data_IF_729776709231
#
_entry.id   IF_729776709231
#
_cell.length_a   1.000
_cell.length_b   1.000
_cell.length_c   1.000
_cell.angle_alpha   90.00
_cell.angle_beta   90.00
_cell.angle_gamma   90.00
#
_symmetry.space_group_name_H-M   'P 1'
#
loop_
_entity.id
_entity.type
_entity.pdbx_description
1 polymer ?
#
# COMPACT_ATOMS: atom_id res chain seq x y z
N UNK A 1 -38.42 37.40 -25.35
CA UNK A 1 -38.85 37.63 -23.90
C UNK A 1 -37.37 37.52 -23.50
N UNK A 2 -36.43 37.58 -24.53
CA UNK A 2 -35.13 37.70 -23.83
C UNK A 2 -34.27 38.76 -23.63
N UNK A 3 -35.08 40.14 -24.09
CA UNK A 3 -34.43 40.92 -24.24
C UNK A 3 -34.58 41.63 -22.81
N UNK A 4 -35.50 41.77 -21.73
CA UNK A 4 -36.07 41.52 -20.66
C UNK A 4 -34.71 41.67 -19.56
N UNK A 5 -34.67 40.12 -19.36
CA UNK A 5 -33.36 39.71 -18.70
C UNK A 5 -32.13 40.40 -18.77
N UNK A 6 -31.73 40.80 -20.02
CA UNK A 6 -30.19 41.35 -20.44
C UNK A 6 -30.40 42.55 -19.48
N UNK A 7 -31.57 43.54 -19.65
CA UNK A 7 -31.03 44.96 -19.38
C UNK A 7 -31.85 44.87 -17.63
N UNK A 8 -32.34 44.05 -16.95
CA UNK A 8 -33.16 43.80 -15.71
C UNK A 8 -32.82 43.13 -14.98
N UNK A 9 -32.35 42.97 -14.03
CA UNK A 9 -32.29 41.87 -12.77
C UNK A 9 -33.33 42.28 -11.56
N UNK A 10 -34.02 40.54 -11.83
CA UNK A 10 -35.03 40.68 -11.00
C UNK A 10 -34.22 40.70 -9.16
N UNK A 11 -34.74 41.55 -8.53
CA UNK A 11 -34.54 41.50 -6.53
C UNK A 11 -35.67 40.88 -6.09
N UNK A 12 -35.58 41.08 -4.82
CA UNK A 12 -36.88 40.49 -3.96
C UNK A 12 -36.33 41.21 -2.88
N UNK A 13 -37.42 41.94 -2.26
CA UNK A 13 -37.35 42.72 -0.94
C UNK A 13 -37.97 42.08 0.15
N UNK A 14 -36.99 41.26 1.12
CA UNK A 14 -37.81 40.25 2.19
C UNK A 14 -38.59 41.27 3.33
N UNK A 15 -38.31 42.97 3.59
CA UNK A 15 -39.11 43.70 4.77
C UNK A 15 -40.13 43.66 3.84
N UNK A 16 -40.42 43.74 2.30
CA UNK A 16 -41.98 44.03 2.00
C UNK A 16 -42.39 43.41 1.24
N UNK A 17 -41.76 41.82 0.98
CA UNK A 17 -42.15 40.71 0.62
C UNK A 17 -42.66 40.65 -0.86
N UNK A 18 -42.16 41.68 -1.53
CA UNK A 18 -42.69 42.09 -3.01
C UNK A 18 -41.52 41.80 -3.77
N UNK A 19 -41.28 41.56 -5.18
CA UNK A 19 -40.46 41.44 -6.46
C UNK A 19 -40.47 42.61 -6.99
N UNK A 20 -39.09 43.47 -7.62
CA UNK A 20 -39.10 44.82 -7.76
C UNK A 20 -37.32 44.55 -9.01
N UNK A 21 -37.89 44.98 -10.28
CA UNK A 21 -36.58 44.92 -11.03
C UNK A 21 -35.54 45.75 -11.37
N UNK A 22 -34.62 45.90 -11.35
CA UNK A 22 -33.46 47.51 -11.07
C UNK A 22 -32.93 46.73 -12.51
N UNK A 23 -32.48 48.08 -12.91
CA UNK A 23 -32.26 48.35 -14.33
C UNK A 23 -30.39 47.69 -13.89
N UNK A 24 -30.02 47.30 -14.90
CA UNK A 24 -28.29 46.80 -14.81
C UNK A 24 -27.70 48.14 -15.25
N UNK A 25 -26.40 49.17 -14.67
CA UNK A 25 -26.01 49.46 -14.96
C UNK A 25 -24.82 49.15 -16.33
N UNK A 26 -24.97 50.00 -17.78
CA UNK A 26 -23.96 49.67 -18.82
C UNK A 26 -22.74 49.75 -18.63
N UNK A 27 -21.99 48.84 -18.03
CA UNK A 27 -20.19 49.48 -18.65
C UNK A 27 -20.12 49.34 -19.56
N UNK A 28 -18.93 50.48 -19.86
CA UNK A 28 -18.96 50.57 -21.11
C UNK A 28 -17.82 49.25 -21.67
N UNK A 29 -18.01 48.79 -22.70
CA UNK A 29 -17.56 47.58 -23.38
C UNK A 29 -15.91 47.82 -23.78
N UNK A 30 -14.90 47.80 -22.26
CA UNK A 30 -13.71 47.95 -22.63
C UNK A 30 -13.46 46.54 -23.58
N UNK A 31 -12.81 47.31 -24.68
CA UNK A 31 -11.83 45.95 -26.04
C UNK A 31 -11.77 44.49 -25.18
N UNK A 32 -12.07 43.45 -25.72
CA UNK A 32 -11.95 42.22 -25.56
C UNK A 32 -10.79 41.84 -25.47
N UNK A 33 -10.04 41.74 -23.88
CA UNK A 33 -9.34 41.11 -23.57
C UNK A 33 -9.48 39.31 -24.23
N UNK A 34 -9.13 39.11 -25.13
CA UNK A 34 -8.96 37.40 -25.35
C UNK A 34 -9.00 36.71 -24.10
N UNK A 35 -9.77 36.01 -23.97
CA UNK A 35 -10.11 34.95 -22.93
C UNK A 35 -8.86 34.91 -22.19
N UNK A 36 -8.00 34.87 -21.16
CA UNK A 36 -7.00 34.95 -20.57
C UNK A 36 -6.28 33.59 -20.88
N UNK A 37 -5.66 33.95 -22.06
CA UNK A 37 -5.19 32.41 -22.46
C UNK A 37 -5.09 31.10 -22.05
N UNK A 38 -5.96 30.10 -22.22
CA UNK A 38 -6.01 28.75 -21.44
C UNK A 38 -5.20 28.29 -21.52
N UNK A 39 -4.32 28.31 -20.36
CA UNK A 39 -2.79 27.98 -20.27
C UNK A 39 -2.97 26.10 -20.17
N UNK A 40 -3.70 25.78 -20.44
CA UNK A 40 -3.77 24.03 -20.64
C UNK A 40 -5.17 24.04 -20.95
N UNK A 41 -5.45 23.31 -21.88
CA UNK A 41 -6.39 22.07 -22.58
C UNK A 41 -6.09 20.89 -22.01
N UNK A 42 -7.09 20.28 -20.79
CA UNK A 42 -6.69 18.83 -20.18
C UNK A 42 -6.81 18.05 -20.54
N UNK A 43 -5.99 16.63 -20.61
CA UNK A 43 -5.74 15.54 -21.28
C UNK A 43 -7.53 15.09 -21.33
N UNK A 44 -7.85 14.56 -22.63
CA UNK A 44 -9.08 13.82 -22.87
C UNK A 44 -9.69 13.17 -21.54
N UNK A 45 -9.26 12.35 -21.01
CA UNK A 45 -9.15 11.73 -19.60
C UNK A 45 -9.90 12.52 -18.43
N UNK A 46 -9.34 13.66 -18.59
CA UNK A 46 -9.63 14.72 -17.23
C UNK A 46 -10.87 15.20 -17.76
N UNK A 47 -11.40 15.35 -19.17
CA UNK A 47 -13.30 15.63 -19.08
C UNK A 47 -13.96 14.26 -18.95
N UNK A 48 -13.34 13.28 -18.97
CA UNK A 48 -13.80 12.27 -19.15
C UNK A 48 -15.04 11.36 -17.49
N UNK A 49 -14.00 12.40 -16.27
CA UNK A 49 -14.74 10.99 -14.80
C UNK A 49 -15.01 12.67 -14.14
N UNK A 50 -15.31 13.55 -14.37
CA UNK A 50 -16.50 14.55 -13.59
C UNK A 50 -17.29 15.35 -14.19
N UNK A 51 -18.17 14.49 -14.81
CA UNK A 51 -19.43 15.63 -15.04
C UNK A 51 -20.04 16.04 -13.43
N UNK A 52 -18.80 17.09 -12.99
CA UNK A 52 -19.52 18.05 -12.11
C UNK A 52 -19.39 19.59 -12.37
N UNK A 53 -19.97 20.13 -12.14
CA UNK A 53 -19.90 21.67 -12.66
C UNK A 53 -18.57 22.09 -11.61
N UNK A 54 -17.99 23.16 -11.42
CA UNK A 54 -17.04 23.68 -10.82
C UNK A 54 -17.28 22.94 -9.07
N UNK A 55 -15.90 21.78 -8.53
CA UNK A 55 -15.85 21.21 -7.88
C UNK A 55 -16.65 22.06 -6.50
N UNK A 56 -17.12 21.36 -5.55
CA UNK A 56 -17.97 21.80 -4.42
C UNK A 56 -17.20 22.55 -3.46
N UNK A 57 -15.69 22.20 -3.44
CA UNK A 57 -14.17 22.22 -3.19
C UNK A 57 -13.77 23.78 -3.42
N UNK A 58 -14.06 23.51 -5.03
CA UNK A 58 -13.36 24.85 -5.63
C UNK A 58 -14.67 25.94 -5.73
N UNK A 59 -15.97 26.11 -5.31
CA UNK A 59 -17.01 26.71 -4.67
C UNK A 59 -16.58 27.41 -3.36
N UNK A 60 -15.95 26.57 -2.39
CA UNK A 60 -16.56 26.81 -1.42
C UNK A 60 -14.34 27.55 -1.60
N UNK A 61 -13.79 27.07 -1.58
CA UNK A 61 -12.90 28.02 -2.02
C UNK A 61 -13.01 29.27 -2.60
N UNK A 62 -13.39 29.44 -3.74
CA UNK A 62 -13.79 30.94 -4.30
C UNK A 62 -14.85 31.47 -3.49
N UNK A 63 -15.55 31.44 -2.46
CA UNK A 63 -16.23 31.96 -1.47
C UNK A 63 -15.57 32.11 -0.57
N UNK A 64 -14.54 31.53 -0.02
CA UNK A 64 -13.53 31.79 0.93
C UNK A 64 -12.08 33.06 0.30
N UNK A 65 -12.11 33.12 -1.02
CA UNK A 65 -11.42 33.49 -1.12
C UNK A 65 -11.65 35.25 -1.66
N UNK A 66 -13.12 35.17 -1.71
CA UNK A 66 -13.72 36.18 -1.99
C UNK A 66 -14.80 37.01 -0.64
N UNK A 67 -14.56 36.02 0.34
CA UNK A 67 -15.06 36.67 2.22
C UNK A 67 -14.56 37.78 2.63
N UNK A 68 -15.63 38.74 2.93
CA UNK A 68 -14.98 39.64 3.60
C UNK A 68 -14.61 39.34 4.84
N UNK A 69 -13.61 39.79 5.55
CA UNK A 69 -13.12 39.98 7.34
C UNK A 69 -14.36 39.49 8.27
N UNK A 70 -15.75 39.99 8.46
CA UNK A 70 -16.64 40.21 8.99
C UNK A 70 -17.02 38.84 9.31
N UNK A 71 -17.55 38.60 7.70
CA UNK A 71 -18.14 36.75 7.40
C UNK A 71 -17.03 36.24 7.83
N UNK A 72 -15.71 35.78 7.47
CA UNK A 72 -15.23 34.97 7.96
C UNK A 72 -14.87 34.95 9.80
N UNK A 73 -14.99 36.43 10.23
CA UNK A 73 -15.06 35.94 11.55
C UNK A 73 -16.44 35.47 12.13
N UNK A 74 -17.75 35.92 12.08
CA UNK A 74 -18.65 35.36 12.11
C UNK A 74 -18.39 33.49 11.92
N UNK A 75 -18.00 33.19 10.93
CA UNK A 75 -17.83 31.76 10.58
C UNK A 75 -16.97 31.24 11.96
N UNK A 76 -15.71 31.86 12.03
CA UNK A 76 -14.74 31.32 13.40
C UNK A 76 -15.59 31.54 14.41
N UNK A 77 -16.08 32.05 14.98
CA UNK A 77 -16.70 32.54 15.71
C UNK A 77 -18.54 31.25 16.16
N UNK A 78 -18.63 31.08 15.04
CA UNK A 78 -20.30 30.14 15.34
C UNK A 78 -19.04 28.74 15.10
N UNK A 79 -18.07 28.46 14.54
CA UNK A 79 -17.18 27.51 14.98
C UNK A 79 -16.84 27.08 16.41
N UNK A 80 -16.75 28.24 17.19
CA UNK A 80 -15.92 28.67 18.51
C UNK A 80 -17.34 27.80 19.41
N UNK A 81 -18.49 28.74 19.18
CA UNK A 81 -19.60 28.64 19.65
C UNK A 81 -20.18 27.10 19.81
N UNK A 82 -20.19 26.53 18.69
CA UNK A 82 -20.32 24.80 18.18
C UNK A 82 -18.86 24.28 19.26
N UNK A 83 -18.05 24.32 19.15
CA UNK A 83 -16.83 23.94 19.57
C UNK A 83 -17.42 23.96 21.64
N UNK A 84 -17.67 25.33 22.12
CA UNK A 84 -17.42 25.31 23.46
C UNK A 84 -18.81 24.68 23.78
N UNK A 85 -19.92 24.50 22.75
CA UNK A 85 -21.02 23.63 23.37
C UNK A 85 -20.90 21.86 23.24
N UNK A 86 -20.30 21.56 22.48
CA UNK A 86 -19.84 20.47 22.68
C UNK A 86 -18.65 19.93 23.38
N UNK A 87 -17.74 20.74 24.20
CA UNK A 87 -16.80 20.69 25.05
C UNK A 87 -17.91 20.91 26.24
N UNK A 88 -18.61 21.38 26.56
CA UNK A 88 -19.56 21.38 27.59
C UNK A 88 -20.79 20.62 27.87
N UNK A 89 -21.23 19.63 26.83
CA UNK A 89 -21.84 18.47 26.62
C UNK A 89 -20.92 17.36 26.94
N UNK A 90 -19.64 17.23 26.51
CA UNK A 90 -18.65 16.33 26.86
C UNK A 90 -18.64 16.18 28.48
N UNK A 91 -18.40 17.41 29.26
CA UNK A 91 -18.12 17.31 30.41
C UNK A 91 -19.48 16.89 31.28
N UNK A 92 -20.46 17.27 30.86
CA UNK A 92 -21.56 16.42 31.58
C UNK A 92 -21.94 14.91 30.85
N UNK A 93 -21.59 14.76 29.75
CA UNK A 93 -21.53 13.25 29.45
C UNK A 93 -20.42 12.12 30.62
N UNK A 94 -19.00 13.11 30.47
CA UNK A 94 -18.25 12.52 31.33
C UNK A 94 -18.70 12.20 33.03
N UNK A 95 -19.37 13.04 33.06
CA UNK A 95 -19.79 13.11 34.84
C UNK A 95 -20.79 12.03 35.09
N UNK A 96 -22.18 11.78 33.78
CA UNK A 96 -22.87 11.01 34.25
C UNK A 96 -23.34 10.08 33.59
N UNK A 97 -21.61 9.65 32.74
CA UNK A 97 -21.63 7.98 31.81
C UNK A 97 -20.68 7.06 32.35
N UNK A 98 -20.74 6.27 32.82
CA UNK A 98 -19.74 5.47 33.58
C UNK A 98 -19.47 4.35 32.62
N UNK A 99 -18.03 4.13 32.33
CA UNK A 99 -17.66 2.74 31.72
C UNK A 99 -17.45 1.55 32.60
N UNK A 100 -18.33 0.74 32.50
CA UNK A 100 -18.54 -0.48 33.50
C UNK A 100 -17.92 -1.76 32.95
N UNK A 101 -17.02 -2.79 33.33
CA UNK A 101 -16.82 -4.08 32.60
C UNK A 101 -17.84 -4.70 33.55
N UNK A 102 -18.44 -5.44 31.95
CA UNK A 102 -19.29 -6.82 32.16
C UNK A 102 -18.31 -8.25 32.47
N UNK A 103 -18.69 -9.10 33.58
CA UNK A 103 -17.37 -10.07 33.63
C UNK A 103 -18.55 -11.30 32.69
N UNK A 104 -19.58 -11.06 32.82
CA UNK A 104 -20.51 -12.40 31.37
C UNK A 104 -20.09 -12.16 30.50
N UNK A 105 -20.15 -11.23 29.51
CA UNK A 105 -20.00 -10.60 28.33
C UNK A 105 -18.35 -10.41 28.06
N UNK A 106 -17.73 -9.94 29.02
CA UNK A 106 -16.10 -9.72 28.92
C UNK A 106 -15.64 -8.78 28.15
N UNK A 107 -16.94 -7.61 28.29
CA UNK A 107 -17.17 -6.44 27.21
C UNK A 107 -17.30 -5.09 28.37
N UNK A 108 -16.50 -3.84 28.07
CA UNK A 108 -17.20 -2.66 28.87
C UNK A 108 -18.46 -2.45 28.16
N UNK A 109 -19.62 -2.04 28.83
CA UNK A 109 -20.83 -1.39 28.76
C UNK A 109 -20.53 0.05 29.18
N UNK A 110 -21.48 1.06 28.85
CA UNK A 110 -21.70 2.34 29.59
C UNK A 110 -22.90 2.45 30.17
N UNK A 111 -22.76 2.89 31.17
CA UNK A 111 -23.53 3.26 32.39
C UNK A 111 -24.01 4.49 32.56
N UNK A 112 -25.42 4.84 32.15
CA UNK A 112 -25.62 6.62 32.86
C UNK A 112 -26.67 6.09 34.00
N UNK A 113 -26.21 6.93 35.10
CA UNK A 113 -25.64 7.36 36.57
C UNK A 113 -27.32 7.81 36.62
N UNK A 114 -27.60 9.18 35.75
CA UNK A 114 -28.85 9.90 36.15
C UNK A 114 -30.26 8.89 35.45
N UNK A 115 -30.23 8.62 34.32
CA UNK A 115 -31.51 7.63 33.98
C UNK A 115 -31.56 6.12 33.90
N UNK A 116 -30.15 5.83 34.79
CA UNK A 116 -30.04 4.02 35.41
C UNK A 116 -30.42 3.58 33.62
N UNK A 117 -29.79 3.74 32.75
CA UNK A 117 -30.29 2.90 31.60
C UNK A 117 -28.66 2.35 30.98
N UNK A 118 -28.33 1.14 30.74
CA UNK A 118 -26.94 0.60 29.92
C UNK A 118 -27.10 0.83 28.54
N UNK A 119 -25.94 1.20 27.92
CA UNK A 119 -25.72 1.08 26.80
C UNK A 119 -24.77 0.26 26.14
N UNK A 120 -24.24 -0.39 25.09
CA UNK A 120 -23.31 -1.09 24.39
C UNK A 120 -22.34 0.12 23.90
N UNK A 121 -23.25 0.74 23.14
CA UNK A 121 -22.05 1.67 22.29
C UNK A 121 -21.94 3.12 23.43
N UNK A 122 -20.80 3.53 23.14
CA UNK A 122 -19.94 4.73 23.29
C UNK A 122 -20.69 5.93 22.59
N UNK A 123 -21.53 7.02 23.61
CA UNK A 123 -22.06 8.08 22.97
C UNK A 123 -21.30 8.39 21.91
N UNK A 124 -22.02 9.33 21.27
CA UNK A 124 -21.65 10.05 19.60
C UNK A 124 -20.34 10.78 20.01
N UNK A 125 -20.49 11.38 20.86
CA UNK A 125 -19.95 12.80 21.45
C UNK A 125 -18.51 12.81 22.04
N UNK A 126 -18.38 11.33 22.97
CA UNK A 126 -17.30 10.58 23.34
C UNK A 126 -16.17 9.74 22.23
N UNK A 127 -16.42 9.45 20.66
CA UNK A 127 -16.12 8.48 20.16
C UNK A 127 -14.64 8.81 19.69
N UNK A 128 -14.43 9.97 19.70
CA UNK A 128 -12.77 10.49 19.44
C UNK A 128 -12.07 11.25 20.74
N UNK A 129 -12.64 10.89 22.00
CA UNK A 129 -11.97 11.97 23.24
C UNK A 129 -10.53 10.70 23.91
N UNK A 130 -9.41 11.33 23.66
CA UNK A 130 -8.48 9.98 24.00
C UNK A 130 -8.44 10.24 25.34
N UNK A 131 -8.72 10.92 26.25
CA UNK A 131 -8.77 11.10 27.62
C UNK A 131 -8.67 9.77 28.52
N UNK A 132 -9.24 8.84 28.00
CA UNK A 132 -9.19 7.67 28.81
C UNK A 132 -7.83 7.14 29.36
N UNK A 133 -7.62 7.35 30.76
CA UNK A 133 -6.57 7.23 31.52
C UNK A 133 -7.28 6.06 31.97
N UNK A 134 -6.44 4.80 32.31
CA UNK A 134 -6.03 3.79 33.40
C UNK A 134 -5.43 2.78 32.44
N UNK A 135 -4.06 3.10 33.23
CA UNK A 135 -2.94 2.14 32.61
C UNK A 135 -2.66 1.30 33.76
N UNK A 136 -4.02 0.11 34.19
CA UNK A 136 -3.16 -0.85 35.15
C UNK A 136 -4.19 -2.48 35.31
N UNK A 137 -3.92 -3.15 33.94
CA UNK A 137 -4.35 -4.67 34.35
C UNK A 137 -3.76 -5.64 33.81
N UNK A 138 -3.36 -7.17 34.27
CA UNK A 138 -2.31 -7.68 33.53
C UNK A 138 -3.11 -8.44 32.20
N UNK A 139 -1.74 -9.19 31.65
CA UNK A 139 -1.73 -9.45 30.08
C UNK A 139 -2.99 -10.82 30.60
N UNK A 140 -4.12 -10.88 29.75
CA UNK A 140 -4.23 -12.20 29.56
C UNK A 140 -4.82 -12.40 28.03
N UNK A 141 -4.85 -13.36 26.95
CA UNK A 141 -5.09 -13.19 25.79
C UNK A 141 -6.51 -13.25 25.48
N UNK A 142 -6.86 -12.48 24.40
CA UNK A 142 -7.52 -12.25 23.04
C UNK A 142 -7.08 -11.25 21.97
N UNK A 143 -7.47 -11.45 20.91
CA UNK A 143 -6.88 -11.51 19.76
C UNK A 143 -7.42 -10.15 19.27
N UNK A 144 -6.36 -9.08 19.25
CA UNK A 144 -6.82 -8.01 18.49
C UNK A 144 -6.89 -7.92 17.00
N UNK A 145 -8.04 -7.90 16.27
CA UNK A 145 -8.10 -7.12 15.00
C UNK A 145 -8.69 -6.06 15.07
N UNK A 146 -7.61 -4.93 15.21
CA UNK A 146 -7.29 -3.60 14.94
C UNK A 146 -6.48 -3.63 13.38
N UNK A 147 -7.03 -3.70 12.21
CA UNK A 147 -6.64 -3.56 11.21
C UNK A 147 -6.06 -2.17 11.18
N UNK A 148 -4.51 -2.57 10.90
CA UNK A 148 -3.37 -1.20 10.08
C UNK A 148 -3.44 -1.56 9.17
N UNK A 149 -4.40 -1.08 8.08
CA UNK A 149 -4.24 -0.81 6.97
C UNK A 149 -3.32 0.12 6.03
N UNK A 150 -1.94 -0.22 6.31
CA UNK A 150 -0.54 0.43 5.82
C UNK A 150 0.26 -0.42 5.00
N UNK A 151 -0.39 -1.49 4.26
CA UNK A 151 0.74 -2.09 3.46
C UNK A 151 0.42 -2.89 2.12
N UNK A 152 0.97 -2.01 1.38
CA UNK A 152 0.74 -1.60 -0.27
C UNK A 152 -0.18 -0.97 -1.00
N UNK A 153 -0.89 0.36 -0.27
CA UNK A 153 -1.47 0.89 -0.92
C UNK A 153 -0.44 1.80 -2.22
N UNK A 154 -0.79 1.74 -2.97
CA UNK A 154 0.28 1.93 -4.24
C UNK A 154 0.64 3.44 -3.64
N UNK A 155 1.72 3.99 -4.11
CA UNK A 155 2.42 5.52 -3.53
C UNK A 155 1.55 6.34 -5.18
N UNK A 156 0.37 6.38 -5.13
CA UNK A 156 -0.78 7.82 -5.07
C UNK A 156 0.31 8.38 -3.98
N UNK A 157 1.12 9.06 -4.10
CA UNK A 157 1.54 10.32 -3.37
C UNK A 157 0.51 11.05 -2.70
N UNK A 158 -0.47 10.20 -1.87
CA UNK A 158 -1.02 10.77 -0.77
C UNK A 158 -0.05 12.39 0.11
N UNK A 159 -0.87 13.18 -0.08
CA UNK A 159 0.52 14.25 0.17
C UNK A 159 -0.42 14.18 1.71
N UNK A 160 0.89 13.96 2.78
CA UNK A 160 0.70 13.61 3.69
C UNK A 160 -0.44 15.16 4.39
N UNK A 161 -1.33 14.66 5.27
CA UNK A 161 -2.36 14.99 6.16
C UNK A 161 -1.39 16.53 7.27
N UNK A 162 0.02 16.08 7.19
CA UNK A 162 0.82 16.64 8.38
C UNK A 162 0.93 18.07 7.76
N UNK A 163 1.54 18.05 6.36
CA UNK A 163 1.89 19.06 5.61
C UNK A 163 1.44 19.96 4.56
N UNK A 164 -0.25 20.27 5.34
CA UNK A 164 -1.38 20.59 4.75
C UNK A 164 -2.38 21.25 6.05
N UNK A 165 -1.47 21.32 7.28
CA UNK A 165 -2.53 21.56 8.25
C UNK A 165 -2.47 23.14 8.48
N UNK A 166 -1.62 23.91 7.63
CA UNK A 166 -1.67 25.12 8.00
C UNK A 166 -1.73 25.65 6.70
N UNK A 167 -2.04 26.98 6.48
CA UNK A 167 -2.39 27.70 5.23
C UNK A 167 -0.69 27.79 4.25
N UNK A 168 -0.13 28.32 5.84
CA UNK A 168 1.21 28.88 5.74
C UNK A 168 2.38 27.22 5.16
N UNK A 169 2.22 26.28 5.93
CA UNK A 169 2.94 25.40 5.76
C UNK A 169 2.27 24.33 4.43
N UNK A 170 1.18 24.52 3.74
CA UNK A 170 0.77 24.11 2.51
C UNK A 170 1.75 25.32 1.69
N UNK A 171 1.65 26.27 1.92
CA UNK A 171 1.78 27.27 0.56
C UNK A 171 3.71 26.78 0.99
N UNK A 172 4.54 26.99 1.89
CA UNK A 172 5.77 26.23 1.74
C UNK A 172 5.97 24.86 1.18
N UNK A 173 4.98 24.36 1.35
CA UNK A 173 5.27 22.06 1.00
C UNK A 173 4.76 22.56 -0.98
N UNK A 174 3.98 23.34 -1.20
CA UNK A 174 4.10 23.73 -2.95
C UNK A 174 4.56 24.68 -3.49
N UNK A 175 5.49 25.47 -2.34
CA UNK A 175 6.43 26.31 -3.12
C UNK A 175 7.31 25.27 -3.58
N UNK A 176 8.10 24.11 -2.24
CA UNK A 176 8.69 23.73 -2.24
C UNK A 176 8.57 22.26 -3.36
N UNK A 177 7.56 21.79 -3.88
CA UNK A 177 7.29 20.83 -5.27
C UNK A 177 7.13 21.43 -6.11
N UNK A 178 7.28 22.78 -6.35
CA UNK A 178 6.92 23.69 -7.20
C UNK A 178 8.91 24.19 -7.78
N UNK A 179 9.91 24.30 -6.67
CA UNK A 179 11.19 24.65 -6.91
C UNK A 179 11.60 23.23 -7.30
N UNK A 180 11.54 21.71 -6.73
CA UNK A 180 11.88 20.56 -7.31
C UNK A 180 11.52 20.59 -8.75
N UNK A 181 10.24 21.05 -9.12
CA UNK A 181 9.66 20.73 -10.52
C UNK A 181 10.72 21.48 -11.77
N UNK A 182 10.58 22.86 -11.05
CA UNK A 182 11.68 23.61 -12.10
C UNK A 182 13.32 23.15 -12.20
N UNK A 183 13.55 23.09 -10.85
CA UNK A 183 15.43 22.40 -11.11
C UNK A 183 15.05 20.90 -11.70
N UNK A 184 14.14 20.51 -11.77
CA UNK A 184 14.15 18.96 -12.69
C UNK A 184 13.70 19.23 -14.17
N UNK A 185 12.92 20.05 -14.32
CA UNK A 185 12.43 20.63 -15.69
C UNK A 185 13.97 21.01 -16.69
N UNK A 186 14.46 22.41 -15.97
CA UNK A 186 15.61 22.96 -16.17
C UNK A 186 16.70 21.75 -16.02
N UNK A 187 17.18 20.78 -15.81
CA UNK A 187 18.11 19.46 -15.49
C UNK A 187 17.37 18.89 -16.80
N UNK A 188 16.74 18.54 -16.86
CA UNK A 188 16.28 17.60 -18.23
C UNK A 188 16.21 18.26 -20.13
N UNK A 189 16.33 19.72 -19.49
CA UNK A 189 16.14 20.71 -20.85
C UNK A 189 17.81 20.45 -20.93
N UNK A 190 19.02 20.43 -19.78
CA UNK A 190 20.22 20.49 -20.07
C UNK A 190 20.91 19.37 -20.52
N UNK A 191 20.33 18.41 -20.25
CA UNK A 191 20.41 17.00 -20.62
C UNK A 191 20.31 16.66 -21.97
N UNK A 192 18.73 17.27 -22.82
CA UNK A 192 18.47 16.75 -23.61
C UNK A 192 19.28 17.70 -24.97
N UNK A 193 20.04 18.98 -24.53
CA UNK A 193 21.51 20.09 -25.15
C UNK A 193 22.29 18.97 -25.00
N UNK A 194 23.18 18.14 -24.35
CA UNK A 194 24.31 17.31 -23.61
C UNK A 194 24.16 16.36 -24.32
N UNK A 195 23.04 15.41 -24.31
CA UNK A 195 23.10 14.09 -24.75
C UNK A 195 22.08 13.30 -25.77
N UNK A 196 22.47 12.83 -26.75
CA UNK A 196 22.49 12.77 -27.70
C UNK A 196 22.09 10.82 -28.07
N UNK A 197 21.08 10.30 -28.60
CA UNK A 197 20.89 8.72 -28.40
C UNK A 197 20.68 8.23 -29.93
N UNK A 198 21.87 7.98 -30.26
CA UNK A 198 22.43 7.47 -31.83
C UNK A 198 21.99 6.06 -31.96
N UNK A 199 21.49 5.78 -33.28
CA UNK A 199 22.18 4.46 -33.64
C UNK A 199 23.26 4.18 -34.39
N UNK A 200 24.07 2.72 -34.00
CA UNK A 200 25.51 2.32 -34.68
C UNK A 200 25.08 1.72 -35.83
N UNK A 201 25.28 1.94 -36.83
CA UNK A 201 25.42 1.59 -38.15
C UNK A 201 25.63 -0.13 -38.05
N UNK A 202 26.92 -0.36 -37.76
CA UNK A 202 27.05 -1.65 -37.78
C UNK A 202 26.54 -2.64 -37.07
N UNK A 203 25.48 -2.37 -35.44
CA UNK A 203 25.02 -3.11 -34.92
C UNK A 203 23.65 -3.01 -34.78
N UNK A 204 23.21 -2.01 -35.48
CA UNK A 204 21.71 -1.62 -35.25
C UNK A 204 21.28 -1.17 -33.85
N UNK A 205 22.37 -1.52 -32.86
CA UNK A 205 21.76 -0.96 -31.43
C UNK A 205 22.08 0.63 -31.36
N UNK A 206 21.29 1.30 -30.29
CA UNK A 206 21.20 2.45 -30.37
C UNK A 206 22.20 2.51 -28.77
N UNK A 207 23.18 3.73 -28.82
CA UNK A 207 24.11 4.31 -27.85
C UNK A 207 23.84 5.78 -27.62
N UNK A 208 24.56 5.75 -26.35
CA UNK A 208 24.25 7.80 -26.22
C UNK A 208 25.52 8.17 -26.25
N UNK A 209 25.68 9.51 -26.83
CA UNK A 209 26.37 10.39 -27.25
C UNK A 209 26.46 11.31 -26.49
N UNK A 210 27.59 11.78 -25.45
CA UNK A 210 28.07 12.76 -24.50
C UNK A 210 28.03 13.74 -25.68
N UNK A 211 28.15 14.97 -26.08
CA UNK A 211 28.31 15.97 -26.88
C UNK A 211 29.47 17.04 -25.86
N UNK A 212 29.28 17.19 -24.73
CA UNK A 212 30.40 17.91 -24.05
C UNK A 212 31.37 17.08 -23.55
N UNK A 213 31.28 15.94 -23.28
CA UNK A 213 32.26 15.09 -23.21
C UNK A 213 33.42 14.41 -24.33
N UNK A 214 32.36 14.44 -25.35
CA UNK A 214 32.71 13.46 -26.55
C UNK A 214 32.95 11.95 -26.16
N UNK A 215 32.44 11.74 -25.46
CA UNK A 215 32.46 9.99 -25.25
C UNK A 215 31.22 9.28 -25.59
N UNK A 216 30.98 8.18 -26.07
CA UNK A 216 30.10 7.44 -26.20
C UNK A 216 29.25 6.27 -25.34
N UNK A 217 28.24 6.05 -24.58
CA UNK A 217 27.82 5.03 -23.69
C UNK A 217 26.87 4.17 -24.38
N UNK A 218 26.96 2.67 -24.49
CA UNK A 218 25.95 1.62 -24.51
C UNK A 218 24.88 2.09 -23.50
N UNK A 219 25.34 2.33 -22.22
CA UNK A 219 24.40 2.59 -21.37
C UNK A 219 23.58 3.55 -21.24
N UNK A 220 22.19 3.64 -20.33
CA UNK A 220 21.65 4.55 -20.71
C UNK A 220 22.36 5.81 -19.05
N UNK A 221 22.29 6.99 -19.33
CA UNK A 221 23.36 7.84 -18.29
C UNK A 221 22.25 8.12 -17.10
N UNK A 222 22.88 7.54 -15.71
CA UNK A 222 22.13 7.68 -14.72
C UNK A 222 21.35 8.81 -14.19
N UNK A 223 22.16 9.93 -14.89
CA UNK A 223 21.51 11.39 -14.84
C UNK A 223 20.04 11.64 -15.47
N UNK A 224 19.81 10.88 -16.46
CA UNK A 224 18.56 10.83 -17.09
C UNK A 224 17.38 10.29 -16.19
N UNK A 225 17.54 9.26 -15.01
CA UNK A 225 16.85 8.68 -14.35
C UNK A 225 15.62 7.50 -15.16
N UNK A 226 14.60 7.73 -15.01
CA UNK A 226 13.11 7.43 -15.68
C UNK A 226 12.82 8.14 -16.81
N UNK A 227 13.35 9.00 -17.33
CA UNK A 227 12.97 9.50 -18.78
C UNK A 227 14.30 8.75 -19.40
N UNK A 228 14.18 8.90 -20.71
CA UNK A 228 15.20 8.29 -22.11
C UNK A 228 14.56 9.45 -23.00
N UNK A 229 16.07 9.41 -23.86
CA UNK A 229 15.70 10.07 -25.19
C UNK A 229 15.47 9.17 -26.30
N UNK A 230 14.54 10.29 -27.16
CA UNK A 230 14.14 9.80 -28.93
C UNK A 230 15.71 9.26 -29.63
N UNK A 231 15.74 8.54 -30.79
CA UNK A 231 16.72 8.20 -31.51
C UNK A 231 16.70 9.93 -32.01
N UNK A 232 18.02 10.15 -31.93
CA UNK A 232 18.60 11.63 -32.48
C UNK A 232 18.80 11.31 -34.47
N UNK A 233 17.75 11.90 -35.04
CA UNK A 233 18.11 12.16 -36.28
C UNK A 233 18.24 13.43 -36.86
N UNK A 234 19.53 13.34 -37.92
CA UNK A 234 20.43 14.54 -37.97
C UNK A 234 19.32 15.05 -38.87
N UNK A 235 18.55 14.44 -39.55
CA UNK A 235 17.44 15.36 -40.91
C UNK A 235 16.52 16.08 -40.52
N UNK A 236 15.98 16.18 -39.14
CA UNK A 236 15.63 17.10 -38.57
C UNK A 236 16.31 18.40 -37.98
N UNK A 237 16.79 19.28 -38.48
CA UNK A 237 17.08 20.25 -38.23
C UNK A 237 16.16 21.43 -37.43
N UNK A 238 16.25 21.29 -36.55
CA UNK A 238 15.41 22.88 -36.46
C UNK A 238 16.11 24.00 -36.83
N UNK A 239 14.97 24.98 -37.62
CA UNK A 239 15.52 26.06 -38.11
C UNK A 239 16.04 27.09 -37.02
N UNK A 240 15.86 27.06 -35.92
CA UNK A 240 16.91 27.76 -34.87
C UNK A 240 18.51 27.15 -34.86
N UNK A 241 18.96 26.19 -35.43
CA UNK A 241 20.55 26.09 -35.59
C UNK A 241 20.74 25.38 -34.15
N UNK A 242 19.93 25.02 -33.30
CA UNK A 242 20.08 24.25 -31.85
C UNK A 242 19.67 23.05 -31.61
N UNK A 243 20.92 21.79 -31.96
CA UNK A 243 20.82 20.65 -31.95
C UNK A 243 20.45 19.99 -30.65
N UNK A 244 18.95 19.04 -30.39
CA UNK A 244 18.72 19.05 -29.13
C UNK A 244 18.21 17.79 -29.54
N UNK A 245 18.03 16.82 -27.99
CA UNK A 245 17.29 15.78 -28.35
C UNK A 245 15.70 15.77 -27.62
N UNK A 246 14.79 14.62 -28.08
CA UNK A 246 13.73 14.69 -27.45
C UNK A 246 13.50 14.01 -26.22
N UNK A 247 13.26 14.52 -25.60
CA UNK A 247 13.12 13.60 -24.06
C UNK A 247 11.53 13.00 -24.13
N UNK A 248 12.03 11.81 -23.81
CA UNK A 248 11.08 10.82 -24.03
C UNK A 248 10.56 10.71 -22.20
N UNK A 249 9.45 10.93 -21.93
CA UNK A 249 9.27 10.75 -20.25
C UNK A 249 8.48 9.02 -20.53
N UNK A 250 9.16 8.24 -19.19
CA UNK A 250 8.77 6.77 -19.43
C UNK A 250 7.48 6.01 -20.15
N UNK A 251 7.67 5.95 -21.32
CA UNK A 251 6.67 5.33 -22.18
C UNK A 251 6.35 4.50 -20.66
N UNK A 252 4.92 4.25 -20.80
CA UNK A 252 4.38 3.41 -19.42
C UNK A 252 4.52 1.84 -19.11
N UNK A 253 5.83 1.38 -19.45
CA UNK A 253 6.03 0.32 -19.46
C UNK A 253 6.70 -0.55 -18.19
N UNK A 254 6.03 -0.22 -17.26
CA UNK A 254 6.11 -1.03 -16.08
C UNK A 254 4.55 -1.27 -15.41
N UNK A 255 3.87 -0.19 -15.34
CA UNK A 255 2.43 -0.58 -14.75
C UNK A 255 1.13 0.32 -14.97
N UNK A 256 1.30 1.21 -16.22
CA UNK A 256 0.25 2.49 -16.34
C UNK A 256 0.01 1.95 -18.16
N UNK A 257 0.40 1.27 -18.91
CA UNK A 257 0.37 0.95 -20.00
C UNK A 257 -0.73 -0.83 -20.04
N UNK A 258 -0.65 -1.20 -19.05
CA UNK A 258 -2.26 -2.23 -18.66
C UNK A 258 -2.86 -0.86 -19.07
N UNK A 259 -3.36 -0.26 -18.19
CA UNK A 259 -4.54 0.73 -18.46
C UNK A 259 -4.71 1.74 -19.76
N UNK A 260 -4.32 1.47 -20.58
CA UNK A 260 -4.34 2.25 -21.71
C UNK A 260 -4.52 1.09 -22.94
N UNK A 261 -4.55 -0.08 -22.93
CA UNK A 261 -5.06 -1.13 -23.55
C UNK A 261 -6.29 -1.92 -22.70
N UNK A 262 -7.13 -1.64 -21.74
CA UNK A 262 -7.94 -1.90 -21.39
C UNK A 262 -9.22 -0.96 -22.15
N UNK A 263 -9.93 -1.59 -23.20
CA UNK A 263 -10.62 -1.06 -24.15
C UNK A 263 -11.45 0.08 -23.44
N UNK A 264 -11.55 1.26 -23.50
CA UNK A 264 -11.42 2.83 -23.23
C UNK A 264 -13.54 2.49 -23.32
N UNK A 265 -14.05 2.11 -21.96
CA UNK A 265 -15.52 2.41 -22.04
C UNK A 265 -15.63 3.74 -21.99
N UNK A 266 -16.50 4.22 -22.64
CA UNK A 266 -16.88 5.41 -22.68
C UNK A 266 -17.88 5.99 -21.35
N UNK A 267 -17.56 6.88 -20.20
CA UNK A 267 -18.29 7.70 -19.53
C UNK A 267 -19.87 6.99 -19.38
N UNK A 268 -20.39 7.18 -20.56
CA UNK A 268 -21.88 7.26 -21.10
C UNK A 268 -22.10 5.68 -20.98
N UNK A 269 -21.25 4.51 -21.66
CA UNK A 269 -21.47 3.08 -21.63
C UNK A 269 -20.66 2.73 -19.98
N UNK A 270 -20.00 3.34 -19.12
CA UNK A 270 -19.88 2.98 -17.45
C UNK A 270 -21.25 3.96 -16.60
N UNK A 271 -21.34 4.94 -17.01
CA UNK A 271 -23.23 5.41 -16.61
C UNK A 271 -24.18 4.53 -16.74
N UNK A 272 -24.46 3.88 -18.19
CA UNK A 272 -25.43 3.14 -18.73
C UNK A 272 -25.01 1.22 -17.94
N UNK A 273 -23.71 1.00 -17.68
CA UNK A 273 -23.76 -0.42 -17.09
C UNK A 273 -23.63 -0.04 -15.49
N UNK A 274 -23.80 1.06 -14.67
CA UNK A 274 -23.82 1.32 -13.50
C UNK A 274 -25.47 1.93 -13.21
N UNK A 275 -26.26 2.21 -13.80
CA UNK A 275 -27.84 2.19 -13.84
C UNK A 275 -28.48 0.72 -14.12
N UNK A 276 -27.66 0.27 -15.05
CA UNK A 276 -28.42 -1.17 -15.17
C UNK A 276 -28.12 -2.13 -14.10
N UNK A 277 -27.26 -1.92 -13.48
CA UNK A 277 -26.90 -2.82 -12.44
C UNK A 277 -27.40 -2.55 -11.05
N UNK A 278 -27.88 -0.97 -10.64
CA UNK A 278 -28.61 -0.62 -9.72
C UNK A 278 -30.01 -0.89 -10.46
N UNK A 279 -30.41 -1.20 -11.21
CA UNK A 279 -32.48 -1.35 -11.73
C UNK A 279 -31.86 -3.47 -11.45
N UNK A 280 -31.04 -3.72 -11.42
CA UNK A 280 -30.96 -4.99 -11.38
C UNK A 280 -31.08 -5.55 -9.81
N UNK A 281 -30.41 -4.38 -8.72
CA UNK A 281 -30.49 -4.65 -7.58
C UNK A 281 -31.49 -4.06 -6.86
N UNK A 282 -32.31 -3.06 -7.86
CA UNK A 282 -33.87 -2.80 -7.11
C UNK A 282 -34.73 -4.22 -7.18
N UNK A 283 -34.30 -4.68 -8.71
CA UNK A 283 -35.59 -5.55 -9.41
C UNK A 283 -35.19 -7.40 -8.36
N UNK A 284 -34.33 -7.20 -7.58
CA UNK A 284 -33.56 -8.44 -7.20
C UNK A 284 -34.64 -9.23 -6.16
N UNK A 285 -34.89 -10.42 -6.14
CA UNK A 285 -35.61 -10.86 -5.05
C UNK A 285 -34.86 -11.16 -4.21
N UNK A 286 -35.43 -11.10 -2.75
CA UNK A 286 -35.02 -11.30 -1.50
C UNK A 286 -33.75 -12.66 -1.38
N UNK A 287 -34.35 -13.73 -1.83
CA UNK A 287 -33.53 -14.74 -2.25
C UNK A 287 -32.68 -15.10 -3.19
N UNK A 288 -32.69 -14.34 -4.25
CA UNK A 288 -31.47 -13.77 -5.37
C UNK A 288 -30.52 -13.24 -4.41
N UNK A 289 -30.80 -11.94 -3.56
CA UNK A 289 -29.47 -11.60 -2.64
C UNK A 289 -29.42 -11.85 -1.87
N UNK A 290 -30.14 -13.05 -0.91
CA UNK A 290 -29.10 -13.77 0.24
C UNK A 290 -28.22 -15.23 -0.39
N UNK A 291 -28.34 -15.70 -1.51
CA UNK A 291 -28.20 -16.24 -2.45
C UNK A 291 -26.53 -15.62 -2.99
N UNK A 292 -26.54 -14.89 -3.57
CA UNK A 292 -25.44 -13.47 -3.41
C UNK A 292 -24.73 -13.28 -2.65
N UNK A 293 -25.25 -13.18 -1.39
CA UNK A 293 -24.89 -13.07 -0.05
C UNK A 293 -23.92 -14.05 0.29
N UNK A 294 -24.39 -15.34 0.73
CA UNK A 294 -23.85 -16.63 1.03
C UNK A 294 -22.54 -16.73 -0.35
N UNK A 295 -23.07 -16.82 -1.48
CA UNK A 295 -21.42 -16.98 -2.22
C UNK A 295 -20.57 -15.94 -2.33
N UNK A 296 -20.91 -14.43 -1.60
CA UNK A 296 -19.24 -14.14 -1.45
C UNK A 296 -19.15 -14.25 -0.10
N UNK A 297 -19.76 -14.97 0.88
CA UNK A 297 -19.29 -15.41 2.29
C UNK A 297 -18.25 -16.49 2.33
N UNK A 298 -18.93 -17.45 1.16
CA UNK A 298 -18.60 -18.67 0.93
C UNK A 298 -16.69 -18.78 -0.17
N UNK A 299 -16.85 -17.60 -0.79
CA UNK A 299 -15.86 -17.05 -1.38
C UNK A 299 -14.37 -16.52 -0.21
N UNK A 300 -15.15 -15.84 0.15
CA UNK A 300 -14.30 -14.97 1.68
C UNK A 300 -14.03 -16.08 2.63
N UNK A 301 -14.63 -17.05 2.63
CA UNK A 301 -14.54 -18.24 3.61
C UNK A 301 -13.25 -19.26 2.92
N UNK A 302 -13.55 -19.42 2.10
CA UNK A 302 -12.41 -20.64 1.44
C UNK A 302 -11.25 -19.74 0.80
N UNK A 303 -11.04 -18.45 0.66
CA UNK A 303 -9.92 -17.56 0.49
C UNK A 303 -9.25 -17.45 1.73
N UNK A 304 -10.23 -17.21 3.22
CA UNK A 304 -9.36 -17.48 4.07
C UNK A 304 -8.97 -18.96 4.67
N UNK A 305 -9.25 -20.00 4.55
CA UNK A 305 -9.01 -21.41 4.77
C UNK A 305 -7.38 -21.57 3.74
N UNK A 306 -7.80 -21.49 2.59
CA UNK A 306 -6.62 -21.44 1.58
C UNK A 306 -5.48 -20.49 2.12
N UNK A 307 -5.56 -19.09 2.26
CA UNK A 307 -4.61 -18.21 3.22
C UNK A 307 -3.92 -18.79 4.56
N UNK A 308 -4.37 -19.25 5.22
CA UNK A 308 -4.08 -20.18 6.27
C UNK A 308 -2.66 -21.14 5.77
N UNK A 309 -3.13 -22.32 4.98
CA UNK A 309 -3.00 -23.59 4.26
C UNK A 309 -1.94 -22.76 3.95
N UNK A 310 -2.02 -21.91 3.15
CA UNK A 310 -0.40 -21.12 2.16
C UNK A 310 0.50 -20.70 3.60
N UNK A 311 0.07 -20.22 4.65
CA UNK A 311 0.65 -19.49 5.95
C UNK A 311 1.82 -21.01 6.31
N UNK A 312 1.09 -21.72 6.19
CA UNK A 312 1.87 -23.07 6.95
C UNK A 312 2.25 -23.91 6.07
N UNK A 313 2.24 -23.45 4.89
CA UNK A 313 3.49 -24.40 3.45
C UNK A 313 4.57 -23.69 3.25
N UNK A 314 4.37 -22.35 3.48
CA UNK A 314 5.51 -21.25 2.83
C UNK A 314 6.36 -20.99 3.67
N UNK A 315 7.64 -20.92 3.69
CA UNK A 315 8.31 -20.12 4.72
C UNK A 315 9.00 -19.03 3.43
N UNK A 316 9.14 -18.01 4.95
CA UNK A 316 9.96 -16.47 4.46
C UNK A 316 11.87 -16.57 4.53
N UNK A 317 12.58 -16.76 3.60
CA UNK A 317 14.01 -17.41 4.22
C UNK A 317 14.55 -16.15 3.61
N UNK A 318 15.79 -15.58 3.97
CA UNK A 318 16.88 -14.71 3.64
C UNK A 318 18.04 -15.09 3.12
N UNK A 319 18.14 -14.57 1.97
CA UNK A 319 19.61 -14.93 0.98
C UNK A 319 20.99 -13.73 1.26
N UNK A 320 21.63 -14.35 2.29
CA UNK A 320 22.78 -13.36 2.35
C UNK A 320 23.36 -12.94 1.35
N UNK A 321 23.47 -13.51 0.26
CA UNK A 321 23.81 -13.55 -1.59
C UNK A 321 23.57 -12.48 -1.58
N UNK A 322 22.28 -12.41 -2.16
CA UNK A 322 21.04 -11.20 -3.16
C UNK A 322 21.14 -10.28 -1.96
N UNK A 323 21.09 -10.73 -0.74
CA UNK A 323 20.26 -9.31 0.23
C UNK A 323 19.10 -9.68 0.32
N UNK A 324 18.40 -10.16 -0.01
CA UNK A 324 16.95 -10.74 -0.77
C UNK A 324 15.96 -11.75 0.11
N UNK A 325 14.76 -11.50 0.60
CA UNK A 325 13.65 -12.73 0.83
C UNK A 325 12.95 -13.26 -0.18
N UNK A 326 13.39 -14.57 0.24
CA UNK A 326 12.26 -15.46 -1.11
C UNK A 326 11.67 -16.64 0.04
N UNK A 327 10.70 -17.13 -0.92
CA UNK A 327 9.46 -17.80 -0.38
C UNK A 327 9.82 -19.28 -0.41
N UNK A 328 9.65 -19.76 -0.02
CA UNK A 328 10.28 -21.58 0.24
C UNK A 328 8.93 -22.24 0.35
N UNK A 329 8.09 -22.97 -0.45
CA UNK A 329 6.97 -23.92 0.11
C UNK A 329 7.57 -25.26 0.43
N UNK A 330 7.51 -25.23 1.59
CA UNK A 330 8.13 -27.19 2.19
C UNK A 330 7.27 -28.20 1.82
N UNK A 331 6.02 -27.51 1.08
CA UNK A 331 5.67 -29.40 0.82
C UNK A 331 5.79 -29.18 -0.73
N UNK A 332 5.99 -28.81 -1.90
CA UNK A 332 6.34 -28.69 -3.10
C UNK A 332 7.74 -28.90 -3.19
N UNK A 333 9.17 -28.25 -1.95
CA UNK A 333 10.18 -28.07 -2.45
C UNK A 333 10.56 -26.73 -3.22
N UNK A 334 9.96 -25.69 -3.69
CA UNK A 334 9.83 -24.64 -4.80
C UNK A 334 10.13 -23.79 -4.15
N UNK A 335 11.54 -23.03 -4.50
CA UNK A 335 11.63 -21.46 -4.07
C UNK A 335 10.98 -20.13 -5.00
N UNK A 336 10.65 -19.37 -4.24
CA UNK A 336 10.06 -18.17 -5.58
C UNK A 336 10.20 -16.69 -4.39
N UNK A 337 10.98 -15.79 -5.21
CA UNK A 337 11.17 -14.81 -5.08
C UNK A 337 9.96 -13.82 -4.87
N UNK A 338 8.84 -13.92 -5.38
CA UNK A 338 7.92 -13.50 -5.08
C UNK A 338 7.08 -14.04 -4.60
N UNK A 339 6.17 -13.25 -3.33
CA UNK A 339 5.64 -13.65 -1.90
C UNK A 339 3.85 -13.88 -2.80
N UNK A 340 3.67 -15.46 -2.65
CA UNK A 340 2.22 -15.76 -3.05
C UNK A 340 1.10 -14.55 -3.20
N UNK A 341 0.49 -15.23 -4.79
CA UNK A 341 -0.91 -13.49 -4.59
C UNK A 341 -1.65 -13.70 -3.53
N UNK A 342 -1.98 -14.71 -2.42
CA UNK A 342 -3.21 -14.77 -1.55
C UNK A 342 -2.75 -14.31 -0.70
N UNK A 343 -0.89 -14.28 -0.22
CA UNK A 343 -0.35 -13.49 1.20
C UNK A 343 -0.03 -12.05 0.91
N UNK A 344 0.00 -11.54 -0.12
CA UNK A 344 0.15 -10.16 -0.37
C UNK A 344 -0.84 -9.97 0.26
N UNK A 345 -1.18 -8.34 0.86
CA UNK A 345 -1.69 -7.40 1.51
C UNK A 345 -1.86 -7.73 2.83
N UNK A 346 -2.01 -9.44 3.32
CA UNK A 346 -2.63 -9.51 4.29
C UNK A 346 -1.32 -8.55 5.57
N UNK A 347 -1.33 -8.51 6.51
CA UNK A 347 -0.19 -7.47 7.42
C UNK A 347 0.40 -8.62 8.19
N UNK A 348 0.37 -9.67 8.06
CA UNK A 348 0.64 -11.26 8.84
C UNK A 348 2.28 -11.38 8.11
N UNK A 349 3.13 -11.49 8.88
CA UNK A 349 4.50 -11.84 7.66
C UNK A 349 4.14 -13.25 7.95
N UNK A 350 4.82 -13.81 7.19
CA UNK A 350 5.07 -15.44 7.00
C UNK A 350 6.47 -15.66 7.95
N UNK A 351 6.24 -17.00 8.79
CA UNK A 351 7.16 -17.35 9.79
C UNK A 351 8.44 -17.57 8.90
N UNK A 352 9.47 -16.72 9.26
CA UNK A 352 11.18 -16.94 9.40
C UNK A 352 11.26 -18.08 9.53
N UNK A 353 12.06 -18.46 8.63
CA UNK A 353 12.80 -19.73 9.12
C UNK A 353 13.92 -19.34 10.11
N UNK A 354 13.72 -20.37 11.11
CA UNK A 354 14.99 -19.79 11.96
C UNK A 354 16.14 -19.77 11.68
N UNK A 355 16.92 -19.16 11.82
CA UNK A 355 18.32 -18.53 10.94
C UNK A 355 19.01 -19.81 12.02
N UNK A 356 19.53 -20.81 11.49
CA UNK A 356 20.66 -21.88 12.23
C UNK A 356 21.99 -20.74 12.47
N UNK A 357 22.04 -19.75 12.79
CA UNK A 357 23.61 -19.62 12.83
C UNK A 357 24.81 -19.99 12.39
N UNK A 358 25.25 -19.50 11.50
CA UNK A 358 26.69 -20.11 10.94
C UNK A 358 28.12 -20.66 12.12
N UNK A 359 27.66 -21.95 12.17
CA UNK A 359 28.86 -22.41 13.26
C UNK A 359 30.24 -21.12 13.40
N UNK A 360 30.53 -20.97 11.95
CA UNK A 360 31.65 -19.90 11.66
C UNK A 360 31.20 -18.76 11.25
N UNK A 361 31.68 -17.77 12.25
CA UNK A 361 31.39 -16.02 11.43
C UNK A 361 32.15 -15.59 10.30
N UNK A 362 33.51 -16.47 9.80
CA UNK A 362 33.60 -16.10 8.55
C UNK A 362 33.72 -17.33 7.53
N UNK A 363 34.28 -16.77 6.09
CA UNK A 363 34.03 -17.80 5.08
C UNK A 363 35.83 -18.22 5.17
N UNK A 364 35.92 -19.86 5.20
CA UNK A 364 37.31 -20.42 5.04
C UNK A 364 37.53 -20.32 3.53
N UNK A 365 38.21 -19.04 3.18
CA UNK A 365 39.54 -19.08 1.63
C UNK A 365 40.48 -19.61 1.89
N UNK A 366 41.08 -19.31 2.77
CA UNK A 366 42.79 -20.16 2.68
C UNK A 366 42.63 -21.37 2.59
N UNK A 367 43.73 -21.96 1.86
CA UNK A 367 43.92 -23.68 1.45
C UNK A 367 44.07 -24.43 2.93
N UNK A 368 44.90 -24.05 3.57
CA UNK A 368 45.69 -24.55 4.99
C UNK A 368 44.49 -24.74 5.60
N UNK A 369 43.80 -23.84 6.26
CA UNK A 369 42.80 -23.85 6.96
C UNK A 369 41.39 -24.75 6.42
N UNK A 370 41.51 -24.91 5.43
CA UNK A 370 40.36 -25.78 4.08
C UNK A 370 40.67 -27.04 4.40
N UNK A 371 41.74 -27.19 4.32
CA UNK A 371 42.68 -28.87 4.63
C UNK A 371 42.31 -28.95 6.20
N UNK A 372 42.57 -28.15 7.27
CA UNK A 372 42.12 -28.91 8.48
C UNK A 372 41.43 -28.71 8.82
N UNK A 373 40.11 -27.51 8.32
CA UNK A 373 38.45 -28.24 8.26
C UNK A 373 38.03 -29.93 7.70
N UNK A 374 38.72 -30.11 6.48
CA UNK A 374 38.23 -31.19 6.12
C UNK A 374 38.69 -32.44 7.11
N UNK A 375 39.85 -31.78 7.20
CA UNK A 375 40.66 -33.43 8.25
C UNK A 375 40.37 -33.69 9.60
N UNK A 376 39.58 -32.75 10.19
CA UNK A 376 38.77 -32.66 11.00
C UNK A 376 37.61 -33.26 11.03
N UNK A 377 37.09 -32.80 9.83
CA UNK A 377 35.25 -33.49 9.04
C UNK A 377 35.57 -35.41 9.07
N UNK A 378 37.37 -35.35 8.29
CA UNK A 378 37.02 -36.33 7.89
C UNK A 378 37.43 -37.49 9.46
N UNK A 379 38.41 -36.99 10.29
CA UNK A 379 38.46 -37.65 11.78
C UNK A 379 36.83 -38.13 12.27
N UNK A 380 36.16 -36.81 12.59
CA UNK A 380 35.27 -37.15 13.02
C UNK A 380 33.77 -37.94 12.08
N UNK A 381 33.94 -38.00 10.90
CA UNK A 381 33.34 -39.00 9.91
C UNK A 381 33.56 -40.87 10.54
N UNK A 382 34.42 -41.02 10.47
CA UNK A 382 35.52 -42.19 10.53
C UNK A 382 35.12 -42.09 12.11
N UNK A 383 35.01 -41.31 13.34
CA UNK A 383 35.13 -42.24 14.34
C UNK A 383 33.19 -42.33 14.67
N UNK A 384 32.40 -41.81 13.64
CA UNK A 384 30.79 -41.96 13.69
C UNK A 384 30.39 -43.04 13.16
N UNK A 385 31.43 -43.74 11.98
CA UNK A 385 31.06 -44.74 11.39
C UNK A 385 31.84 -46.23 12.01
N UNK A 386 32.66 -45.55 13.08
CA UNK A 386 32.90 -46.78 14.06
C UNK A 386 32.04 -46.97 15.41
N UNK A 387 31.59 -45.51 16.10
CA UNK A 387 30.63 -45.73 16.58
C UNK A 387 29.30 -46.42 15.69
N UNK A 388 29.08 -46.29 15.09
CA UNK A 388 27.77 -47.24 14.21
C UNK A 388 27.91 -48.44 13.81
N UNK A 389 29.06 -48.97 14.03
CA UNK A 389 29.81 -50.40 13.87
C UNK A 389 29.36 -51.00 15.28
N UNK A 390 30.22 -50.49 16.24
CA UNK A 390 30.04 -50.73 17.33
C UNK A 390 28.29 -50.49 18.03
N UNK A 391 27.59 -49.36 17.81
CA UNK A 391 26.18 -49.84 17.99
C UNK A 391 25.48 -50.79 17.31
N UNK A 392 25.74 -51.23 16.17
CA UNK A 392 25.31 -52.61 15.23
C UNK A 392 25.36 -53.90 16.24
N UNK A 393 26.86 -53.97 16.27
CA UNK A 393 27.55 -54.94 17.09
C UNK A 393 26.84 -55.01 18.43
N UNK A 394 26.18 -54.18 19.42
CA UNK A 394 25.80 -54.36 20.45
C UNK A 394 23.94 -54.11 21.04
N UNK A 395 23.59 -53.62 20.16
CA UNK A 395 21.96 -52.96 20.34
C UNK A 395 21.55 -54.00 18.60
N UNK A 396 20.27 -54.52 19.14
CA UNK A 396 19.61 -55.26 18.51
C UNK A 396 18.24 -54.53 17.67
N UNK A 397 17.58 -54.23 16.66
CA UNK A 397 16.05 -54.22 16.54
C UNK A 397 15.51 -54.92 16.47
N UNK A 398 14.42 -55.03 17.02
CA UNK A 398 13.84 -56.83 17.06
C UNK A 398 12.67 -56.39 16.82
N UNK A 399 11.78 -57.22 15.84
CA UNK A 399 10.00 -56.72 16.18
C UNK A 399 9.74 -57.46 16.78
N UNK A 400 8.33 -56.96 17.43
CA UNK A 400 7.65 -57.51 18.30
C UNK A 400 6.03 -57.81 17.56
N UNK A 401 5.81 -59.07 17.75
CA UNK A 401 4.55 -59.52 16.78
C UNK A 401 3.46 -58.96 17.64
N UNK A 402 3.27 -59.32 18.71
CA UNK A 402 2.31 -58.77 19.53
C UNK A 402 1.79 -57.36 19.49
N UNK A 403 2.75 -56.85 19.76
CA UNK A 403 3.05 -54.83 19.40
C UNK A 403 2.81 -54.70 18.27
N UNK A 404 3.24 -55.49 17.01
CA UNK A 404 3.59 -54.72 16.27
C UNK A 404 4.04 -53.54 15.52
N UNK A 405 5.43 -53.84 16.84
CA UNK A 405 6.48 -52.74 16.35
C UNK A 405 7.95 -52.92 17.07
N UNK A 406 8.65 -52.18 16.71
CA UNK A 406 10.01 -52.49 16.67
C UNK A 406 10.37 -52.12 17.81
N UNK A 407 11.71 -52.79 19.16
CA UNK A 407 12.37 -52.48 20.36
C UNK A 407 13.65 -52.61 20.04
N UNK A 408 14.72 -51.83 21.04
CA UNK A 408 15.66 -51.61 20.51
C UNK A 408 16.04 -52.74 22.31
N UNK A 409 17.12 -53.64 21.72
CA UNK A 409 17.88 -54.56 23.00
C UNK A 409 19.18 -54.59 22.69
N UNK A 410 19.99 -54.24 24.02
CA UNK A 410 20.78 -54.23 24.32
C UNK A 410 21.70 -55.37 24.49
N UNK A 411 22.57 -55.96 23.64
CA UNK A 411 23.10 -57.64 24.15
C UNK A 411 23.90 -57.87 25.14
N UNK A 412 24.54 -56.48 25.56
CA UNK A 412 25.82 -56.74 26.61
C UNK A 412 25.11 -56.38 27.83
N UNK A 413 23.71 -55.33 28.66
CA UNK A 413 23.04 -55.03 29.61
C UNK A 413 22.13 -56.28 29.77
N UNK A 414 21.29 -56.77 28.73
CA UNK A 414 20.37 -57.50 28.72
C UNK A 414 19.00 -56.83 28.81
N UNK A 415 18.90 -55.61 28.88
CA UNK A 415 18.04 -54.15 28.67
C UNK A 415 16.82 -53.89 27.36
N UNK A 416 15.90 -53.74 27.31
CA UNK A 416 14.75 -53.39 25.97
C UNK A 416 14.44 -52.18 26.27
N UNK A 417 14.43 -51.34 25.36
CA UNK A 417 14.09 -50.09 25.09
C UNK A 417 12.78 -50.31 23.90
N UNK A 418 11.51 -49.33 24.14
CA UNK A 418 10.99 -49.00 22.73
C UNK A 418 11.45 -47.84 22.10
N UNK A 419 12.27 -46.91 23.03
CA UNK A 419 12.89 -45.82 22.66
C UNK A 419 14.22 -45.60 21.74
N UNK A 420 14.63 -45.47 20.52
CA UNK A 420 15.46 -45.57 20.08
C UNK A 420 16.38 -45.08 20.74
N UNK A 421 18.13 -45.42 20.77
CA UNK A 421 18.93 -45.17 21.38
C UNK A 421 19.16 -44.09 20.69
N UNK A 422 19.81 -42.80 21.82
CA UNK A 422 19.64 -41.42 21.06
C UNK A 422 21.13 -40.95 20.46
N UNK A 423 22.28 -41.96 20.81
CA UNK A 423 23.47 -42.10 20.07
C UNK A 423 23.81 -42.36 18.64
N UNK A 424 22.33 -43.14 18.15
CA UNK A 424 22.13 -43.59 16.93
C UNK A 424 21.79 -42.10 16.02
N UNK A 425 21.36 -41.35 16.62
CA UNK A 425 20.90 -39.70 15.83
C UNK A 425 19.66 -40.12 14.77
N UNK A 426 20.39 -40.24 13.74
CA UNK A 426 19.61 -40.02 12.33
C UNK A 426 20.01 -40.89 11.53
N UNK A 427 20.44 -41.89 11.84
CA UNK A 427 20.65 -43.82 11.52
C UNK A 427 20.15 -44.51 12.17
N UNK A 428 19.80 -45.65 11.18
CA UNK A 428 18.64 -46.63 12.01
C UNK A 428 19.58 -48.03 12.09
N UNK A 429 18.66 -49.58 13.05
CA UNK A 429 19.66 -50.44 13.02
C UNK A 429 18.86 -51.26 11.85
N UNK A 430 19.82 -52.13 11.26
CA UNK A 430 18.92 -53.30 10.24
C UNK A 430 17.42 -54.05 11.32
N UNK A 431 16.70 -54.59 11.09
CA UNK A 431 16.29 -55.67 11.52
C UNK A 431 16.63 -56.88 11.55
N UNK A 432 16.74 -57.38 12.95
CA UNK A 432 17.77 -58.86 12.72
C UNK A 432 16.61 -60.11 12.77
#
# INVERSE_FOLDING_TARGET
MELLRERYEKHFDMEKERVYHVRKQRIPKEAKKDPPTKLWDPPPLLRKLYDLGVPVEIQRLARFANMSPDEAARIVQHAYRCYRGREFMRRILRSRIKKLWDATSGRYYYYNITTKESSWEKPRLLLNDDDDDDNQSPKAVSHETKITAHGRRRHALMLRSEKFHSEEAAARTIQALYRRFATRKSMLELLSRRYRKIMDPVSGQPYYYDSVAGTATWFKPAVLGDYDLELFDDSAASASGRRRSTIIAPHASSSLSIVSKLPHISDRARLKRHKRRLQRLRQMSRDEAASRLQRMWRTRRAKKELRELLFDAYERIFDPTTEHYYYYNRKTGVAKWEKPALLVGDGRDIKETKIIKRRRSHTVTAPSEAKLVLLTFMRCAAARLELHRLLQARIQKVFDPNSQQYYYFDKLTGQSSWKKPVTLKGYDLTPA
#
